data_IF_090114577562
#
_entry.id   IF_090114577562
#
_cell.length_a   1.000
_cell.length_b   1.000
_cell.length_c   1.000
_cell.angle_alpha   90.00
_cell.angle_beta   90.00
_cell.angle_gamma   90.00
#
_symmetry.space_group_name_H-M   'P 1'
#
loop_
_entity.id
_entity.type
_entity.pdbx_description
1 polymer ?
#
# COMPACT_ATOMS: atom_id res chain seq x y z
N UNK A 1 12.55 17.96 12.65
CA UNK A 1 13.86 17.60 11.69
C UNK A 1 13.51 16.27 11.77
N UNK A 2 12.65 15.62 10.65
CA UNK A 2 12.63 14.05 10.60
C UNK A 2 13.93 13.13 10.37
N UNK A 3 13.45 12.38 11.49
CA UNK A 3 15.26 11.12 11.78
C UNK A 3 14.92 10.03 11.10
N UNK A 4 16.21 9.94 9.83
CA UNK A 4 16.12 8.89 9.26
C UNK A 4 15.98 7.47 10.14
N UNK A 5 15.32 6.71 9.52
CA UNK A 5 14.28 5.34 10.37
C UNK A 5 13.67 5.83 11.38
N UNK A 6 12.72 6.80 11.50
CA UNK A 6 11.58 6.96 12.17
C UNK A 6 10.54 6.45 11.79
N UNK A 7 9.63 5.78 12.08
CA UNK A 7 8.26 5.20 11.79
C UNK A 7 7.41 6.77 11.35
N UNK A 8 6.62 6.34 9.85
CA UNK A 8 5.92 7.55 9.30
C UNK A 8 4.48 7.15 8.99
N UNK A 9 3.74 7.62 9.33
CA UNK A 9 2.27 7.85 8.98
C UNK A 9 1.55 8.85 8.38
N UNK A 10 0.96 8.42 7.17
CA UNK A 10 0.21 9.54 6.55
C UNK A 10 -0.98 8.99 6.50
N UNK A 11 -2.30 9.97 6.47
CA UNK A 11 -3.43 9.53 6.04
C UNK A 11 -4.46 10.12 5.45
N UNK A 12 -5.35 9.67 4.81
CA UNK A 12 -6.05 9.59 3.16
C UNK A 12 -7.51 9.26 3.64
N UNK A 13 -8.38 10.25 3.40
CA UNK A 13 -9.67 10.40 3.75
C UNK A 13 -10.49 10.43 1.75
N UNK A 14 -11.39 9.23 1.64
CA UNK A 14 -12.10 9.31 -0.14
C UNK A 14 -13.15 9.82 0.48
N UNK A 15 -13.93 10.54 -0.43
CA UNK A 15 -15.59 10.70 0.05
C UNK A 15 -16.06 11.07 -1.19
N UNK A 16 -17.63 10.97 -1.17
CA UNK A 16 -17.95 11.53 -2.40
C UNK A 16 -18.68 12.23 -2.08
N UNK A 17 -18.92 12.67 -0.55
CA UNK A 17 -19.50 13.80 -0.19
C UNK A 17 -18.26 14.88 0.45
N UNK A 18 -18.20 16.40 0.62
CA UNK A 18 -17.72 16.86 0.71
C UNK A 18 -16.73 16.84 2.32
N UNK A 19 -15.48 16.41 2.60
CA UNK A 19 -14.55 16.20 3.49
C UNK A 19 -14.63 17.43 4.15
N UNK A 20 -15.06 16.80 5.96
CA UNK A 20 -15.07 18.63 6.83
C UNK A 20 -14.29 17.65 7.97
N UNK A 21 -13.87 16.98 8.17
CA UNK A 21 -13.39 16.15 9.33
C UNK A 21 -11.53 16.28 9.11
N UNK A 22 -10.89 16.95 8.97
CA UNK A 22 -8.87 17.19 9.24
C UNK A 22 -8.41 16.28 10.41
N UNK A 23 -8.74 15.94 11.34
CA UNK A 23 -8.12 14.94 12.40
C UNK A 23 -7.16 13.50 11.70
N UNK A 24 -6.40 13.23 12.79
CA UNK A 24 -5.77 12.17 12.42
C UNK A 24 -7.40 10.72 12.31
N UNK A 25 -6.89 9.77 11.44
CA UNK A 25 -7.69 8.44 11.32
C UNK A 25 -7.61 7.79 12.31
N UNK A 26 -8.38 7.43 13.25
CA UNK A 26 -8.26 6.72 14.27
C UNK A 26 -8.77 4.84 13.79
N UNK A 27 -9.47 5.01 13.01
CA UNK A 27 -10.24 3.64 12.77
C UNK A 27 -10.43 3.80 11.43
N UNK A 28 -9.52 3.76 10.82
CA UNK A 28 -9.20 3.35 8.92
C UNK A 28 -9.78 1.87 8.83
N UNK A 29 -10.58 2.42 7.45
CA UNK A 29 -10.88 1.02 6.65
C UNK A 29 -9.87 0.43 5.62
N UNK A 30 -8.90 1.03 5.59
CA UNK A 30 -7.38 0.28 4.70
C UNK A 30 -6.55 0.80 5.33
N UNK A 31 -5.65 -0.06 5.83
CA UNK A 31 -4.51 0.49 5.92
C UNK A 31 -2.98 -0.32 5.17
N UNK A 32 -2.41 0.66 4.92
CA UNK A 32 -1.26 -0.37 3.90
C UNK A 32 -0.25 0.03 4.72
N UNK A 33 1.07 -1.03 4.69
CA UNK A 33 1.97 -1.29 5.48
C UNK A 33 3.03 -1.03 4.35
N UNK A 34 4.11 0.09 4.08
CA UNK A 34 5.21 0.05 3.28
C UNK A 34 6.53 -0.92 3.98
N UNK A 35 6.68 -0.63 5.31
CA UNK A 35 7.50 -2.00 5.60
C UNK A 35 7.00 -2.65 6.35
N UNK A 36 7.21 -3.83 6.18
CA UNK A 36 6.81 -4.96 7.35
C UNK A 36 7.68 -5.15 8.53
N UNK A 37 8.60 -4.40 8.61
CA UNK A 37 9.08 -5.17 9.97
C UNK A 37 8.61 -3.86 10.71
N UNK A 38 7.78 -3.45 10.99
CA UNK A 38 6.77 -2.61 11.48
C UNK A 38 5.59 -2.57 12.14
N UNK A 39 5.36 -4.21 11.32
CA UNK A 39 4.13 -5.04 11.72
C UNK A 39 3.68 -5.61 13.54
N UNK A 40 5.45 -6.07 14.44
CA UNK A 40 4.93 -6.14 15.64
C UNK A 40 5.02 -5.01 16.48
N UNK A 41 5.32 -3.93 15.96
CA UNK A 41 5.03 -2.42 16.72
C UNK A 41 4.05 -1.97 16.21
N UNK A 42 3.16 -1.64 15.41
CA UNK A 42 1.91 -1.14 15.09
C UNK A 42 0.96 -1.81 15.87
N UNK A 43 1.10 -3.42 16.26
CA UNK A 43 -0.09 -3.96 17.26
C UNK A 43 -1.74 -3.93 16.33
N UNK A 44 -1.49 -4.15 15.09
CA UNK A 44 -2.62 -3.89 14.51
C UNK A 44 -4.02 -4.86 14.71
N UNK A 45 -3.61 -5.73 15.19
CA UNK A 45 -4.98 -6.37 15.99
C UNK A 45 -5.58 -5.56 16.93
N UNK A 46 -5.05 -5.16 17.84
CA UNK A 46 -5.14 -4.21 18.79
C UNK A 46 -5.69 -3.12 18.90
N UNK A 47 -5.24 -2.98 17.83
CA UNK A 47 -5.78 -0.95 17.40
C UNK A 47 -6.43 -0.95 16.79
N UNK A 48 -6.78 -1.63 15.80
CA UNK A 48 -7.66 -0.75 14.69
C UNK A 48 -8.48 -2.11 14.32
N UNK A 49 -10.35 -1.99 13.95
CA UNK A 49 -11.32 -2.98 13.15
C UNK A 49 -10.79 -4.24 12.63
N UNK A 50 -11.10 -5.28 12.83
CA UNK A 50 -11.35 -6.68 12.28
C UNK A 50 -11.83 -6.70 10.80
N UNK A 51 -12.76 -5.47 10.41
CA UNK A 51 -13.46 -5.50 9.17
C UNK A 51 -12.32 -4.24 8.23
N UNK A 52 -11.14 -3.70 8.81
CA UNK A 52 -10.40 -3.37 7.75
C UNK A 52 -9.96 -4.08 6.99
N UNK A 53 -9.27 -3.62 5.94
CA UNK A 53 -8.43 -4.22 4.81
C UNK A 53 -7.21 -4.02 4.86
N UNK A 54 -5.98 -5.00 5.67
CA UNK A 54 -4.48 -4.88 5.28
C UNK A 54 -4.36 -5.15 4.02
N UNK A 55 -2.89 -3.81 3.97
CA UNK A 55 -2.37 -4.03 2.33
C UNK A 55 -1.24 -4.02 3.07
N UNK A 56 0.11 -5.02 2.34
CA UNK A 56 1.19 -4.84 2.85
C UNK A 56 2.58 -5.36 2.03
N UNK A 57 3.42 -4.94 1.82
CA UNK A 57 4.93 -5.04 1.11
C UNK A 57 5.18 -5.95 1.78
N UNK A 58 5.26 -7.06 1.12
CA UNK A 58 5.46 -8.40 1.99
C UNK A 58 6.12 -9.60 0.83
N UNK A 59 7.30 -10.45 1.28
CA UNK A 59 7.12 -11.26 -0.09
C UNK A 59 6.54 -12.61 0.87
N UNK A 60 5.79 -12.84 2.15
CA UNK A 60 5.62 -13.62 2.32
C UNK A 60 3.30 -13.70 2.06
N UNK A 61 2.77 -15.03 2.16
CA UNK A 61 1.90 -14.74 2.11
C UNK A 61 1.07 -14.27 3.02
N UNK A 62 -0.75 -13.58 2.87
CA UNK A 62 -0.92 -13.37 3.94
C UNK A 62 -1.32 -14.23 4.99
N UNK A 63 -1.12 -15.69 5.00
CA UNK A 63 -1.64 -17.06 5.69
C UNK A 63 -0.18 -16.65 6.83
N UNK A 64 0.48 -16.43 6.31
CA UNK A 64 1.96 -16.57 6.91
C UNK A 64 2.11 -15.16 7.97
N UNK A 65 1.31 -14.12 7.66
CA UNK A 65 1.56 -13.15 8.52
C UNK A 65 0.69 -12.70 9.83
N UNK A 66 0.24 -13.73 10.77
CA UNK A 66 -0.29 -13.72 12.17
C UNK A 66 -1.52 -12.19 12.03
N UNK A 67 -2.18 -12.37 10.44
CA UNK A 67 -3.47 -11.36 10.42
C UNK A 67 -4.83 -11.49 10.10
N UNK A 68 -4.77 -12.97 10.37
CA UNK A 68 -5.84 -13.78 10.48
C UNK A 68 -7.40 -13.33 10.92
N UNK A 69 -7.08 -12.09 11.78
CA UNK A 69 -8.43 -11.36 12.24
C UNK A 69 -8.65 -10.54 11.34
N UNK A 70 -8.11 -9.97 10.38
CA UNK A 70 -8.76 -8.79 9.51
C UNK A 70 -9.58 -9.68 8.56
N UNK A 71 -10.56 -8.57 7.98
CA UNK A 71 -11.48 -9.14 6.77
C UNK A 71 -10.43 -9.56 5.56
N UNK A 72 -9.27 -9.02 5.29
CA UNK A 72 -8.76 -8.73 3.97
C UNK A 72 -7.40 -8.33 3.89
N UNK A 73 -6.88 -9.43 3.43
CA UNK A 73 -5.13 -9.78 4.09
C UNK A 73 -4.86 -9.31 2.37
N UNK A 74 -3.95 -8.44 1.74
CA UNK A 74 -3.15 -8.51 0.77
C UNK A 74 -1.73 -8.37 0.83
N UNK A 75 -1.12 -8.84 0.13
CA UNK A 75 0.46 -8.76 0.57
C UNK A 75 0.91 -8.44 -1.39
N UNK A 76 2.21 -8.27 -1.80
CA UNK A 76 3.49 -8.43 -2.52
C UNK A 76 4.35 -8.06 -2.18
N UNK A 77 5.25 -8.58 -2.97
CA UNK A 77 6.72 -7.78 -2.97
C UNK A 77 7.18 -6.78 -3.83
N UNK A 78 6.65 -5.73 -2.99
CA UNK A 78 6.96 -4.66 -3.91
C UNK A 78 8.09 -3.78 -3.56
N UNK A 79 9.20 -4.37 -3.23
CA UNK A 79 10.38 -3.92 -3.04
C UNK A 79 11.55 -4.90 -3.92
N UNK A 80 10.92 -5.79 -4.12
CA UNK A 80 11.31 -7.12 -5.06
C UNK A 80 11.07 -6.25 -6.42
N UNK A 81 9.78 -5.53 -6.58
CA UNK A 81 9.53 -5.24 -7.99
C UNK A 81 10.01 -4.06 -8.69
N UNK A 82 10.32 -2.75 -7.22
CA UNK A 82 10.86 -1.54 -7.37
C UNK A 82 11.93 -1.60 -7.88
N UNK A 83 12.82 -2.43 -7.29
CA UNK A 83 14.30 -3.14 -7.39
C UNK A 83 14.67 -3.20 -8.69
N UNK A 84 13.86 -4.17 -9.23
CA UNK A 84 14.09 -4.95 -10.78
C UNK A 84 14.13 -4.00 -11.29
N UNK A 85 13.00 -2.84 -11.20
CA UNK A 85 12.75 -1.66 -12.40
C UNK A 85 13.86 -0.61 -11.99
N UNK A 86 14.58 -0.93 -11.03
CA UNK A 86 15.16 0.39 -11.26
C UNK A 86 14.19 1.81 -10.53
N UNK A 87 13.59 1.71 -9.72
CA UNK A 87 12.73 2.54 -8.90
C UNK A 87 13.31 2.84 -7.08
N UNK A 88 14.50 3.50 -7.88
CA UNK A 88 15.60 3.64 -6.37
C UNK A 88 15.69 4.92 -6.53
N UNK A 89 15.92 5.88 -5.19
CA UNK A 89 16.63 6.81 -4.57
C UNK A 89 17.65 6.78 -3.65
N UNK A 90 18.43 6.94 -4.31
CA UNK A 90 19.59 6.94 -3.22
C UNK A 90 19.66 5.35 -2.75
N UNK A 91 19.34 4.74 -3.41
CA UNK A 91 19.90 3.20 -3.15
C UNK A 91 18.70 2.47 -2.33
N UNK A 92 17.73 3.47 -1.99
CA UNK A 92 16.24 2.63 -1.47
C UNK A 92 15.07 2.58 -2.57
N UNK A 93 14.64 1.81 -2.49
CA UNK A 93 13.67 1.55 -3.11
C UNK A 93 12.38 2.49 -2.99
N UNK A 94 11.96 3.21 -4.35
CA UNK A 94 10.81 3.68 -4.27
C UNK A 94 9.20 2.76 -3.94
N UNK A 95 8.53 2.86 -2.99
CA UNK A 95 7.54 2.06 -2.90
C UNK A 95 6.16 2.49 -3.31
N UNK A 96 6.05 4.08 -3.18
CA UNK A 96 4.82 4.66 -3.15
C UNK A 96 3.87 4.59 -3.79
N UNK A 97 4.62 4.30 -5.21
CA UNK A 97 3.66 4.71 -6.43
C UNK A 97 3.51 2.94 -7.22
N UNK A 98 4.20 1.78 -6.82
CA UNK A 98 3.98 0.40 -7.13
C UNK A 98 2.71 -0.06 -6.07
N UNK A 99 2.93 0.27 -4.81
CA UNK A 99 2.41 -0.50 -4.21
C UNK A 99 0.54 -0.15 -4.22
N UNK A 100 0.29 0.60 -4.82
CA UNK A 100 -0.96 1.55 -5.74
C UNK A 100 -1.39 0.30 -6.50
N UNK A 101 -0.44 -0.68 -6.78
CA UNK A 101 -1.01 -1.88 -7.75
C UNK A 101 -1.72 -3.17 -7.11
N UNK A 102 -1.44 -3.61 -5.56
CA UNK A 102 -1.94 -3.96 -4.49
C UNK A 102 -3.13 -3.28 -4.29
N UNK A 103 -3.07 -1.57 -3.84
CA UNK A 103 -4.18 -1.42 -3.08
C UNK A 103 -5.30 -1.52 -3.85
N UNK A 104 -5.55 -1.26 -5.19
CA UNK A 104 -6.34 -1.17 -6.37
C UNK A 104 -7.04 -2.77 -6.72
N UNK A 105 -5.88 -3.65 -6.69
CA UNK A 105 -6.02 -5.39 -6.40
C UNK A 105 -7.06 -5.29 -4.90
N UNK A 106 -6.81 -5.12 -3.52
CA UNK A 106 -6.96 -5.89 -2.93
C UNK A 106 -8.60 -4.83 -2.48
N UNK A 107 -8.44 -3.53 -2.73
CA UNK A 107 -9.58 -2.95 -2.37
C UNK A 107 -10.61 -2.56 -3.33
N UNK A 108 -10.57 -2.34 -4.88
CA UNK A 108 -11.23 -2.16 -5.89
C UNK A 108 -11.68 -0.64 -6.08
N UNK A 109 -11.27 0.32 -4.71
CA UNK A 109 -12.10 1.44 -4.51
C UNK A 109 -11.47 2.78 -5.69
N UNK A 110 -10.57 2.13 -6.58
CA UNK A 110 -10.22 3.06 -7.71
C UNK A 110 -9.51 2.01 -8.83
N UNK A 111 -9.50 2.39 -10.23
CA UNK A 111 -9.13 1.67 -11.38
C UNK A 111 -7.75 2.13 -11.43
N UNK A 112 -7.14 0.81 -11.94
CA UNK A 112 -5.75 1.01 -12.63
C UNK A 112 -5.50 2.16 -13.41
N UNK A 113 -6.66 1.75 -14.42
CA UNK A 113 -7.06 2.79 -15.27
C UNK A 113 -6.87 4.48 -14.41
N UNK A 114 -7.10 4.60 -13.47
CA UNK A 114 -7.40 6.02 -12.77
C UNK A 114 -5.68 6.55 -12.15
N UNK A 115 -5.85 5.64 -11.79
CA UNK A 115 -3.83 5.47 -10.75
C UNK A 115 -2.98 5.90 -11.94
N UNK A 116 -3.16 5.38 -13.60
CA UNK A 116 -2.00 4.99 -14.57
C UNK A 116 -2.23 7.13 -14.99
N UNK A 117 -3.62 7.89 -15.02
CA UNK A 117 -3.86 9.40 -15.54
C UNK A 117 -3.36 9.64 -14.26
N UNK A 118 -3.39 9.60 -13.07
CA UNK A 118 -3.03 10.31 -12.45
C UNK A 118 -1.44 10.33 -12.12
N UNK A 119 -0.60 9.58 -12.43
CA UNK A 119 0.65 8.91 -12.07
C UNK A 119 1.05 9.56 -13.98
N UNK A 120 0.48 9.52 -14.80
CA UNK A 120 0.88 10.13 -16.28
C UNK A 120 1.21 11.76 -15.98
N UNK A 121 0.16 12.21 -15.23
CA UNK A 121 0.09 13.76 -15.01
C UNK A 121 1.11 14.31 -13.99
N UNK A 122 1.48 13.46 -12.84
CA UNK A 122 2.95 13.75 -11.93
C UNK A 122 3.88 13.83 -12.45
N UNK A 123 4.45 12.74 -12.97
CA UNK A 123 5.21 12.42 -13.32
C UNK A 123 6.00 12.87 -14.65
N UNK A 124 7.53 12.78 -15.37
CA UNK A 124 7.56 12.76 -16.70
C UNK A 124 6.96 11.40 -17.23
N UNK A 125 7.28 11.13 -18.80
CA UNK A 125 6.64 10.12 -19.53
C UNK A 125 7.42 9.18 -19.24
N UNK A 126 8.58 8.98 -19.10
CA UNK A 126 9.64 8.14 -18.54
C UNK A 126 9.43 7.13 -17.11
N UNK A 127 9.40 8.15 -16.22
CA UNK A 127 9.51 8.28 -14.92
C UNK A 127 7.73 7.52 -14.43
N UNK A 128 6.91 7.99 -15.47
CA UNK A 128 5.14 7.29 -15.15
C UNK A 128 5.34 6.01 -15.81
N UNK A 129 5.89 6.01 -16.86
CA UNK A 129 5.89 4.43 -17.25
C UNK A 129 6.33 3.18 -16.76
N UNK A 130 7.51 3.71 -16.07
CA UNK A 130 8.35 2.89 -15.15
C UNK A 130 7.52 2.82 -13.91
N UNK A 131 7.21 3.44 -13.23
CA UNK A 131 5.77 3.16 -11.99
C UNK A 131 5.03 2.85 -12.05
N UNK A 132 4.35 2.84 -13.67
CA UNK A 132 3.19 2.35 -13.93
C UNK A 132 3.59 0.92 -14.15
N UNK A 133 4.36 0.45 -15.25
CA UNK A 133 4.77 -0.76 -15.29
C UNK A 133 4.97 -1.91 -14.04
N UNK A 134 5.62 -0.52 -12.60
CA UNK A 134 5.74 -2.05 -11.57
C UNK A 134 4.72 -1.73 -10.73
N UNK A 135 3.65 -1.14 -10.65
CA UNK A 135 2.73 -1.03 -9.99
C UNK A 135 1.60 -2.10 -10.86
N UNK A 136 1.34 -2.30 -12.67
CA UNK A 136 0.74 -3.31 -13.08
C UNK A 136 1.25 -4.58 -12.55
N UNK A 137 2.59 -4.98 -12.17
CA UNK A 137 3.61 -6.56 -11.48
C UNK A 137 2.42 -6.53 -10.47
N UNK A 138 2.72 -5.57 -9.87
CA UNK A 138 2.17 -5.62 -8.62
C UNK A 138 0.93 -6.10 -8.09
N UNK A 139 0.08 -5.63 -9.30
CA UNK A 139 -1.42 -5.61 -9.76
C UNK A 139 -1.92 -7.37 -9.88
N UNK A 140 -0.70 -7.63 -10.40
CA UNK A 140 -1.12 -9.31 -11.34
C UNK A 140 -0.78 -10.10 -10.14
N UNK A 141 0.87 -9.86 -9.12
CA UNK A 141 1.12 -10.67 -7.95
C UNK A 141 0.73 -10.22 -6.99
N UNK A 142 -0.05 -9.74 -6.65
CA UNK A 142 -0.66 -9.56 -5.12
C UNK A 142 -1.75 -10.86 -5.30
N UNK A 143 -1.28 -11.70 -3.76
CA UNK A 143 -2.15 -12.57 -2.86
C UNK A 143 -2.94 -11.69 -1.99
N UNK A 144 -4.04 -12.46 -2.00
CA UNK A 144 -5.06 -12.15 -1.20
C UNK A 144 -5.75 -13.17 -0.12
N UNK A 145 -6.20 -12.79 1.01
CA UNK A 145 -6.83 -14.08 2.10
C UNK A 145 -8.20 -13.36 2.51
N UNK A 146 -8.84 -13.56 2.25
CA UNK A 146 -10.20 -13.67 2.94
C UNK A 146 -10.67 -14.65 4.08
N UNK A 147 -10.66 -13.50 4.87
CA UNK A 147 -11.29 -14.74 6.37
C UNK A 147 -12.57 -14.93 6.00
N UNK A 148 -12.78 -15.89 6.34
CA UNK A 148 -14.27 -17.12 6.57
C UNK A 148 -15.11 -17.32 7.01
#
# INVERSE_FOLDING_TARGET
AERRGAPVAAFLRLSQEPIRIFSQISDPDVIVVLDPSLLPVLKLKDRYNSSATVIINSRHKPEDLDLDTFSLVGTADVTHVALENNLTMAGIAILNTPILGAFVKTTELVSLASVEKAVMKKFSPDKARINMLAAKIIYDSTVMHHRS
#
